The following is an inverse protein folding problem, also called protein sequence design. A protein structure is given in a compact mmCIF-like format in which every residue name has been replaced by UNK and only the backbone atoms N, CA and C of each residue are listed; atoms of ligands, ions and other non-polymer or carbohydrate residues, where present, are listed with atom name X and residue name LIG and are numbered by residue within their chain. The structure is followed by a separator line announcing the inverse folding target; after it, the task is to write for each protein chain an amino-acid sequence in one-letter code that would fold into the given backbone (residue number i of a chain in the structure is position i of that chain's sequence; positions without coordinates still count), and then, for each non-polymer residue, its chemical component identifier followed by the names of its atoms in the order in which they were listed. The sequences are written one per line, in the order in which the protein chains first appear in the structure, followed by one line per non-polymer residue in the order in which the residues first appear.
data_IF_370007974519
#
_entry.id   IF_370007974519
#
_cell.length_a   1.000
_cell.length_b   1.000
_cell.length_c   1.000
_cell.angle_alpha   90.00
_cell.angle_beta   90.00
_cell.angle_gamma   90.00
#
_symmetry.space_group_name_H-M   'P 1'
#
loop_
_entity.id
_entity.type
_entity.pdbx_description
1 polymer ?
#
# COMPACT_ATOMS: atom_id res chain seq x y z
N UNK A 1 14.87 2.74 15.74
CA UNK A 1 14.07 2.87 14.77
C UNK A 1 12.47 2.43 15.03
N UNK A 2 11.79 3.14 15.70
CA UNK A 2 10.46 2.56 15.74
C UNK A 2 9.57 1.65 14.71
N UNK A 3 8.81 0.54 14.98
CA UNK A 3 7.53 0.14 13.78
C UNK A 3 6.50 1.13 14.05
N UNK A 4 5.99 1.58 12.90
CA UNK A 4 4.89 2.03 12.75
C UNK A 4 3.46 1.24 13.36
N UNK A 5 3.68 0.84 14.38
CA UNK A 5 3.02 0.08 14.97
C UNK A 5 1.48 0.98 14.77
N UNK A 6 0.76 0.39 13.61
CA UNK A 6 -0.86 1.21 13.12
C UNK A 6 -1.64 0.26 14.73
N UNK A 7 -1.26 -0.40 15.18
CA UNK A 7 -2.49 -0.73 16.16
C UNK A 7 -2.30 0.07 17.64
N UNK A 8 -1.66 1.04 17.54
CA UNK A 8 -1.15 2.13 18.59
C UNK A 8 -1.99 3.29 18.05
N UNK A 9 -2.26 3.68 16.66
CA UNK A 9 -2.52 4.74 16.24
C UNK A 9 -4.25 4.53 15.93
N UNK A 10 -4.85 4.05 16.17
CA UNK A 10 -6.52 3.87 16.23
C UNK A 10 -7.25 4.44 17.15
N UNK A 11 -7.04 5.85 17.37
CA UNK A 11 -7.44 6.35 18.93
C UNK A 11 -8.88 6.85 18.79
N UNK A 12 -9.74 6.34 17.68
CA UNK A 12 -11.29 6.28 17.40
C UNK A 12 -11.60 5.18 16.32
N UNK A 13 -11.80 3.96 16.27
CA UNK A 13 -12.37 3.00 15.68
C UNK A 13 -13.91 3.62 14.93
N UNK A 14 -13.96 4.31 13.80
CA UNK A 14 -14.84 4.31 13.58
C UNK A 14 -15.56 3.25 12.65
N UNK A 15 -16.69 2.64 12.76
CA UNK A 15 -16.90 1.56 11.90
C UNK A 15 -16.82 2.59 10.36
N UNK A 16 -16.24 1.25 9.37
CA UNK A 16 -16.49 1.62 8.05
C UNK A 16 -18.03 2.01 7.14
N UNK A 17 -19.01 2.18 8.10
CA UNK A 17 -20.18 2.07 7.30
C UNK A 17 -20.93 3.13 7.82
N UNK A 18 -20.14 4.11 8.64
CA UNK A 18 -20.21 5.45 9.41
C UNK A 18 -19.19 6.49 8.46
N UNK A 19 -18.54 5.97 7.94
CA UNK A 19 -16.90 6.62 7.45
C UNK A 19 -17.64 7.05 6.12
N UNK A 20 -18.39 6.17 5.39
CA UNK A 20 -19.30 5.73 3.83
C UNK A 20 -19.75 7.13 3.52
N UNK A 21 -20.42 7.97 4.62
CA UNK A 21 -21.20 8.91 4.27
C UNK A 21 -20.58 10.57 4.72
N UNK A 22 -19.13 10.50 4.85
CA UNK A 22 -18.58 11.77 5.50
C UNK A 22 -17.83 12.00 4.10
N UNK A 23 -17.46 13.32 4.00
CA UNK A 23 -16.42 13.98 3.13
C UNK A 23 -14.96 14.17 3.56
N UNK A 24 -13.82 13.95 3.20
CA UNK A 24 -12.84 14.27 3.37
C UNK A 24 -12.57 15.71 4.75
N UNK A 25 -13.35 16.80 3.72
CA UNK A 25 -13.02 17.78 4.74
C UNK A 25 -14.28 17.94 6.37
N UNK A 26 -15.01 17.10 6.36
CA UNK A 26 -15.64 16.67 6.95
C UNK A 26 -15.10 16.04 8.65
N UNK A 27 -13.89 15.15 8.20
CA UNK A 27 -12.74 14.79 9.25
C UNK A 27 -11.84 15.43 9.80
N UNK A 28 -11.99 15.95 10.83
CA UNK A 28 -11.22 16.27 12.32
C UNK A 28 -9.29 16.08 11.32
N UNK A 29 -8.32 16.86 11.01
CA UNK A 29 -7.66 16.94 10.82
C UNK A 29 -6.50 16.39 11.78
N UNK A 30 -5.81 15.32 10.82
CA UNK A 30 -4.39 14.47 11.97
C UNK A 30 -5.32 13.11 12.69
N UNK A 31 -6.89 13.42 12.72
CA UNK A 31 -7.00 11.77 13.19
C UNK A 31 -7.16 10.90 12.02
N UNK A 32 -7.09 9.75 12.42
CA UNK A 32 -7.07 8.77 11.36
C UNK A 32 -8.06 7.93 11.96
N UNK A 33 -8.84 7.15 10.98
CA UNK A 33 -10.10 6.69 10.98
C UNK A 33 -10.27 5.32 9.73
N UNK A 34 -10.22 4.10 10.80
CA UNK A 34 -10.48 3.23 9.78
C UNK A 34 -11.15 3.06 9.22
N UNK A 35 -11.10 2.19 7.64
CA UNK A 35 -11.70 2.35 6.34
C UNK A 35 -12.20 0.86 6.32
N UNK A 36 -10.62 -0.18 6.56
CA UNK A 36 -11.00 -1.44 6.24
C UNK A 36 -10.19 -2.39 7.92
N UNK A 37 -9.77 -3.44 7.99
CA UNK A 37 -8.96 -4.00 8.29
C UNK A 37 -7.20 -3.62 8.03
N UNK A 38 -6.98 -3.33 6.62
CA UNK A 38 -6.04 -3.35 5.75
C UNK A 38 -5.46 -1.51 6.12
N UNK A 39 -6.66 -0.73 6.01
CA UNK A 39 -6.64 0.75 5.33
C UNK A 39 -7.31 1.57 6.24
N UNK A 40 -6.85 2.51 6.54
CA UNK A 40 -7.10 3.62 7.43
C UNK A 40 -6.71 4.68 6.29
N UNK A 41 -7.40 6.31 6.64
CA UNK A 41 -7.84 7.87 6.52
C UNK A 41 -7.17 8.61 7.22
N UNK A 42 -6.16 9.56 7.06
CA UNK A 42 -5.81 10.91 7.76
C UNK A 42 -6.12 11.96 6.95
N UNK A 43 -6.86 13.05 6.60
CA UNK A 43 -6.59 14.28 6.60
C UNK A 43 -5.61 15.10 6.92
N UNK A 44 -5.09 15.66 5.81
CA UNK A 44 -3.66 16.32 6.13
C UNK A 44 -4.22 17.70 6.14
N UNK A 45 -3.09 18.75 5.84
CA UNK A 45 -3.10 20.20 6.49
C UNK A 45 -3.76 21.00 5.07
N UNK A 46 -3.20 20.76 3.93
CA UNK A 46 -3.72 20.72 2.55
C UNK A 46 -4.77 19.98 1.79
N UNK A 47 -5.63 19.39 2.97
CA UNK A 47 -6.61 18.79 2.65
C UNK A 47 -6.62 17.39 1.42
N UNK A 48 -5.24 16.59 1.34
CA UNK A 48 -5.19 15.27 0.93
C UNK A 48 -5.56 14.34 1.77
N UNK A 49 -5.88 13.62 1.17
CA UNK A 49 -5.90 12.40 2.28
C UNK A 49 -4.50 11.36 2.07
N UNK A 50 -4.33 11.33 3.32
CA UNK A 50 -3.18 10.14 3.40
C UNK A 50 -3.61 9.00 3.91
N UNK A 51 -3.52 7.66 3.02
CA UNK A 51 -3.44 6.58 3.48
C UNK A 51 -2.65 5.66 4.09
N UNK A 52 -3.11 5.18 4.39
CA UNK A 52 -2.42 4.06 5.36
C UNK A 52 -2.79 2.56 4.71
N UNK A 53 -2.03 1.93 4.80
CA UNK A 53 -2.14 0.54 4.14
C UNK A 53 -1.44 -0.43 4.42
N UNK A 54 -1.72 -1.36 4.79
CA UNK A 54 -1.20 -2.95 5.11
C UNK A 54 -1.38 -3.82 3.75
N UNK A 55 -0.13 -4.15 3.07
CA UNK A 55 -0.14 -4.97 2.16
C UNK A 55 0.81 -6.42 2.15
N UNK A 56 -0.36 -7.46 1.77
CA UNK A 56 -0.02 -8.42 1.86
C UNK A 56 1.14 -8.98 0.86
N UNK A 57 1.93 -9.02 0.59
CA UNK A 57 2.98 -9.66 -0.94
C UNK A 57 3.02 -10.89 -0.34
N UNK A 58 1.83 -11.73 -1.22
CA UNK A 58 2.10 -13.58 -1.84
C UNK A 58 2.62 -13.28 -3.15
N UNK A 59 3.89 -13.97 -3.31
CA UNK A 59 4.50 -14.59 -4.52
C UNK A 59 3.07 -15.82 -5.20
N UNK A 60 3.55 -15.38 -6.31
CA UNK A 60 2.65 -16.76 -6.99
C UNK A 60 2.88 -18.44 -6.66
N UNK A 61 2.13 -19.26 -6.20
CA UNK A 61 2.15 -20.27 -5.98
C UNK A 61 3.42 -21.19 -6.28
N UNK A 62 3.37 -20.82 -8.14
CA UNK A 62 4.36 -21.38 -8.91
C UNK A 62 5.90 -20.67 -9.50
N UNK A 63 5.99 -19.71 -8.32
CA UNK A 63 7.69 -18.75 -8.35
C UNK A 63 8.09 -19.81 -7.26
N UNK A 64 9.97 -20.08 -8.12
CA UNK A 64 10.47 -19.80 -6.74
C UNK A 64 10.71 -18.95 -5.18
N UNK A 65 10.53 -19.44 -4.27
CA UNK A 65 10.72 -18.86 -2.94
C UNK A 65 12.16 -17.83 -2.78
N UNK A 66 13.15 -18.31 -3.58
CA UNK A 66 14.31 -17.86 -3.77
C UNK A 66 14.57 -16.41 -4.61
N UNK A 67 13.03 -16.21 -4.75
CA UNK A 67 13.21 -15.09 -5.75
C UNK A 67 11.99 -13.87 -4.95
N UNK A 68 11.72 -14.19 -3.78
CA UNK A 68 10.89 -13.04 -2.81
C UNK A 68 11.73 -11.52 -2.69
N UNK A 69 13.28 -11.65 -2.39
CA UNK A 69 13.70 -9.79 -2.62
C UNK A 69 13.62 -9.10 -4.17
N UNK A 70 13.67 -10.33 -5.04
CA UNK A 70 13.46 -9.71 -6.33
C UNK A 70 12.15 -9.11 -6.44
N UNK A 71 10.82 -10.11 -5.90
CA UNK A 71 9.71 -9.73 -6.15
C UNK A 71 9.12 -8.17 -5.11
N UNK A 72 9.78 -8.43 -3.90
CA UNK A 72 9.72 -7.12 -2.96
C UNK A 72 10.04 -5.99 -3.78
N UNK A 73 11.73 -5.89 -3.71
CA UNK A 73 11.99 -4.85 -4.71
C UNK A 73 11.07 -4.41 -5.69
N UNK A 74 10.66 -5.40 -6.65
CA UNK A 74 9.92 -4.93 -8.19
C UNK A 74 8.45 -4.24 -7.35
N UNK A 75 7.66 -4.67 -6.15
CA UNK A 75 6.60 -3.71 -5.40
C UNK A 75 7.18 -1.98 -5.10
N UNK A 76 8.01 -2.37 -4.21
CA UNK A 76 8.18 -0.98 -4.39
C UNK A 76 8.48 0.10 -4.99
N UNK A 77 9.60 -0.39 -5.81
CA UNK A 77 9.52 0.35 -7.00
C UNK A 77 8.64 0.71 -7.99
N UNK A 78 7.47 -0.36 -8.31
CA UNK A 78 6.42 0.04 -8.87
C UNK A 78 5.40 1.58 -8.05
N UNK A 79 5.39 1.00 -6.59
CA UNK A 79 4.74 1.50 -5.68
C UNK A 79 5.33 3.26 -6.11
N UNK A 80 6.65 3.50 -5.78
CA UNK A 80 7.02 4.43 -5.76
C UNK A 80 6.86 5.04 -7.46
N UNK A 81 6.71 4.75 -8.27
CA UNK A 81 6.74 5.15 -9.32
C UNK A 81 5.18 5.70 -9.66
N UNK A 82 4.07 5.13 -9.03
CA UNK A 82 2.79 5.40 -9.28
C UNK A 82 2.18 6.02 -8.21
N UNK A 83 2.94 6.40 -7.22
CA UNK A 83 2.23 7.11 -5.95
C UNK A 83 3.07 7.86 -5.53
N UNK A 84 2.64 8.67 -4.60
CA UNK A 84 3.66 10.02 -3.87
C UNK A 84 3.66 8.87 -2.63
N UNK A 85 4.24 7.90 -2.18
CA UNK A 85 5.04 7.45 -0.81
C UNK A 85 5.48 7.93 -0.23
N UNK A 86 4.77 8.39 1.30
CA UNK A 86 5.11 9.03 2.01
C UNK A 86 6.47 8.19 3.31
N UNK A 87 5.98 7.20 3.49
CA UNK A 87 6.90 5.97 4.32
C UNK A 87 6.37 4.77 3.88
N UNK A 88 7.30 3.53 3.91
CA UNK A 88 7.12 2.32 3.95
C UNK A 88 7.83 1.61 5.11
N UNK A 89 7.11 0.54 5.50
CA UNK A 89 7.84 -0.40 6.22
C UNK A 89 7.61 -1.93 6.67
N UNK A 90 8.65 -3.01 6.36
CA UNK A 90 8.41 -4.02 6.01
C UNK A 90 8.95 -4.59 7.27
N UNK A 91 7.57 -5.86 7.49
CA UNK A 91 7.43 -6.61 8.43
C UNK A 91 7.09 -8.37 8.58
N UNK A 92 6.85 -9.08 9.02
CA UNK A 92 6.78 -10.43 9.06
C UNK A 92 5.28 -10.17 9.72
N UNK A 93 4.08 -10.46 8.53
CA UNK A 93 2.86 -10.87 9.62
C UNK A 93 2.72 -12.19 10.50
N UNK A 94 2.01 -12.31 11.00
CA UNK A 94 1.78 -13.60 11.93
C UNK A 94 1.49 -15.24 11.36
N UNK A 95 1.44 -15.15 10.24
CA UNK A 95 1.24 -16.38 9.55
C UNK A 95 2.93 -16.48 8.33
N UNK A 96 3.64 -15.74 9.08
CA UNK A 96 4.71 -15.25 8.42
C UNK A 96 5.09 -14.95 7.21
N UNK A 97 4.56 -14.34 6.54
CA UNK A 97 4.24 -13.94 4.91
C UNK A 97 4.81 -12.17 5.00
N UNK A 98 5.50 -11.56 4.15
CA UNK A 98 5.97 -10.41 3.94
C UNK A 98 4.86 -9.50 4.32
N UNK A 99 5.02 -8.50 5.29
CA UNK A 99 3.90 -7.25 5.55
C UNK A 99 4.50 -6.45 5.01
N UNK A 100 3.87 -5.26 4.48
CA UNK A 100 4.19 -3.55 3.97
C UNK A 100 3.48 -3.27 4.62
N UNK A 101 3.87 -1.98 5.21
CA UNK A 101 2.66 -0.92 5.64
C UNK A 101 3.42 0.14 5.01
N UNK A 102 2.70 0.68 4.72
CA UNK A 102 2.41 1.94 3.51
C UNK A 102 1.65 3.27 3.98
N UNK A 103 2.18 4.52 3.74
CA UNK A 103 2.01 5.19 3.93
C UNK A 103 1.66 5.89 2.35
N UNK A 104 0.64 6.56 1.47
CA UNK A 104 0.68 7.54 0.48
C UNK A 104 -0.04 8.35 0.46
N UNK A 105 0.41 9.89 -0.05
CA UNK A 105 -0.59 10.65 0.02
C UNK A 105 -1.20 10.51 -1.39
N UNK A 106 -2.71 10.61 -1.26
CA UNK A 106 -3.77 11.27 -2.10
C UNK A 106 -4.31 12.42 -2.70
N UNK A 107 -3.69 12.86 -3.91
CA UNK A 107 -4.34 14.25 -4.38
C UNK A 107 -5.90 14.42 -4.50
N UNK A 108 -6.91 14.44 -3.57
CA UNK A 108 -8.44 14.55 -3.64
C UNK A 108 -8.98 15.37 -3.77
N UNK A 109 -10.33 15.68 -4.75
CA UNK A 109 -11.24 16.93 -4.14
C UNK A 109 -11.66 17.28 -2.61
N UNK A 110 -11.81 18.30 -1.95
CA UNK A 110 -12.15 18.46 -0.72
C UNK A 110 -14.10 17.76 -0.93
N UNK A 111 -14.07 18.19 -1.68
CA UNK A 111 -15.53 17.71 -1.81
C UNK A 111 -15.91 15.75 -2.26
N UNK A 112 -14.50 14.95 -2.34
CA UNK A 112 -14.86 13.76 -2.39
C UNK A 112 -15.16 12.75 -1.23
N UNK A 113 -16.22 11.97 -1.42
CA UNK A 113 -16.59 11.07 -0.22
C UNK A 113 -15.70 10.16 0.14
N UNK A 114 -15.45 9.62 1.74
CA UNK A 114 -14.55 8.93 1.83
C UNK A 114 -14.36 7.54 0.63
N UNK A 115 -16.09 7.16 0.96
CA UNK A 115 -15.83 5.98 0.05
C UNK A 115 -15.22 5.70 -2.15
N UNK A 116 -15.55 7.07 -1.80
CA UNK A 116 -15.08 7.02 -3.08
C UNK A 116 -13.18 6.94 -3.32
N UNK A 117 -12.70 7.64 -2.10
CA UNK A 117 -11.16 7.43 -1.52
C UNK A 117 -11.23 6.16 -1.95
N UNK A 118 -11.54 5.19 -0.84
CA UNK A 118 -11.52 3.85 -0.63
C UNK A 118 -11.20 3.00 -1.90
N UNK A 119 -12.35 3.08 -2.74
CA UNK A 119 -12.65 2.46 -4.07
C UNK A 119 -11.10 2.77 -4.66
N UNK A 120 -10.61 4.19 -5.41
CA UNK A 120 -9.56 4.71 -5.49
C UNK A 120 -8.54 3.72 -5.08
N UNK A 121 -8.16 3.80 -3.71
CA UNK A 121 -7.14 3.09 -3.18
C UNK A 121 -7.03 1.56 -3.81
N UNK A 122 -8.09 1.03 -3.77
CA UNK A 122 -8.59 -0.38 -4.22
C UNK A 122 -8.11 -0.48 -5.74
N UNK A 123 -8.49 0.40 -6.07
CA UNK A 123 -8.26 0.18 -7.51
C UNK A 123 -6.60 0.36 -7.85
N UNK A 124 -6.21 1.68 -7.04
CA UNK A 124 -4.57 1.84 -6.99
C UNK A 124 -3.81 0.35 -6.79
N UNK A 125 -4.10 -0.69 -5.74
CA UNK A 125 -3.90 -1.51 -5.08
C UNK A 125 -3.85 -2.92 -6.19
N UNK A 126 -5.07 -2.89 -7.02
CA UNK A 126 -4.76 -3.89 -7.85
C UNK A 126 -3.99 -3.68 -9.28
N UNK A 127 -4.08 -2.46 -9.87
CA UNK A 127 -3.28 -1.47 -10.76
C UNK A 127 -1.48 -2.06 -10.26
N UNK A 128 -1.47 -1.61 -8.99
CA UNK A 128 0.08 -1.85 -8.22
C UNK A 128 0.42 -3.18 -8.76
N UNK A 129 0.11 -4.15 -8.18
CA UNK A 129 -0.02 -5.30 -7.65
C UNK A 129 0.43 -6.05 -9.62
N UNK A 130 -0.31 -5.70 -10.25
CA UNK A 130 0.12 -6.13 -12.02
C UNK A 130 0.56 -5.28 -12.82
N UNK A 131 1.16 -4.50 -12.57
CA UNK A 131 2.46 -3.19 -13.25
C UNK A 131 3.30 -4.34 -12.31
N UNK A 132 3.32 -4.48 -10.99
CA UNK A 132 4.96 -5.13 -10.26
C UNK A 132 5.05 -6.56 -10.80
N UNK A 133 3.74 -7.11 -11.58
CA UNK A 133 4.06 -8.67 -11.73
C UNK A 133 4.57 -8.91 -12.61
N UNK A 134 4.46 -8.13 -13.96
CA UNK A 134 5.49 -7.45 -15.61
C UNK A 134 6.55 -6.81 -15.07
N UNK A 135 7.18 -6.10 -14.01
CA UNK A 135 8.15 -5.47 -13.97
C UNK A 135 9.40 -6.90 -13.16
N UNK A 136 8.68 -7.76 -12.26
CA UNK A 136 9.32 -8.83 -11.53
C UNK A 136 9.55 -9.76 -12.85
N UNK A 137 8.74 -10.26 -13.46
CA UNK A 137 9.12 -11.30 -14.58
C UNK A 137 9.82 -10.91 -15.58
N UNK A 138 9.80 -9.81 -15.83
CA UNK A 138 10.88 -8.44 -16.88
C UNK A 138 12.57 -8.93 -16.12
N UNK A 139 12.81 -8.51 -15.06
CA UNK A 139 13.85 -8.67 -13.93
C UNK A 139 14.14 -10.15 -13.86
N UNK A 140 13.28 -11.12 -13.57
CA UNK A 140 13.56 -12.32 -14.34
C UNK A 140 14.15 -13.01 -15.39
N UNK A 141 13.69 -12.49 -16.29
CA UNK A 141 14.64 -12.41 -17.43
C UNK A 141 15.80 -11.97 -18.07
N UNK A 142 16.07 -10.91 -17.20
CA UNK A 142 17.08 -10.08 -17.29
C UNK A 142 18.37 -11.07 -17.30
N UNK A 143 18.20 -11.62 -15.93
CA UNK A 143 19.25 -12.27 -14.44
C UNK A 143 18.83 -13.57 -15.49
N UNK A 144 18.40 -14.08 -16.08
CA UNK A 144 18.28 -15.69 -16.64
C UNK A 144 19.65 -15.16 -18.48
N UNK A 145 19.60 -13.90 -18.65
CA UNK A 145 20.22 -13.99 -20.13
C UNK A 145 21.57 -13.23 -19.47
N UNK A 146 21.40 -12.69 -18.32
CA UNK A 146 23.07 -12.07 -17.72
C UNK A 146 23.61 -13.46 -17.38
N UNK A 147 23.12 -14.35 -16.40
CA UNK A 147 23.41 -15.72 -16.44
C UNK A 147 23.81 -16.48 -17.24
N UNK A 148 23.57 -16.85 -18.33
CA UNK A 148 23.81 -17.57 -19.98
C UNK A 148 24.71 -16.94 -20.64
N UNK A 149 24.90 -15.13 -20.47
CA UNK A 149 26.02 -14.65 -21.65
C UNK A 149 27.31 -14.96 -20.15
N UNK A 150 27.45 -15.48 -19.49
CA UNK A 150 28.80 -15.19 -18.57
C UNK A 150 29.29 -16.72 -18.59
N UNK A 151 29.04 -17.89 -18.97
CA UNK A 151 28.76 -19.20 -19.61
C UNK A 151 29.73 -19.36 -20.70
#
# INVERSE_FOLDING_TARGET
MGSLDLEMYFEHLVLANELNAWRLHDLEEFKLYTCADDLAIQRDLAHNAVLYMDERLLMPEQEDLTLLPLYEQAYLETLEKHCQVLAHYKTTADDGTPLYQVSIALAVSETESIANIVNEATTLRHFIRNEMMYAFRREQIRLQNSTKKSC
#
